data_IF_108310215742
#
_entry.id   IF_108310215742
#
_cell.length_a   1.000
_cell.length_b   1.000
_cell.length_c   1.000
_cell.angle_alpha   90.00
_cell.angle_beta   90.00
_cell.angle_gamma   90.00
#
_symmetry.space_group_name_H-M   'P 1'
#
loop_
_entity.id
_entity.type
_entity.pdbx_description
1 polymer ?
#
# COMPACT_ATOMS: atom_id res chain seq x y z
N UNK A 1 14.07 2.47 13.98
CA UNK A 1 13.28 1.43 12.88
C UNK A 1 12.22 1.53 11.99
N UNK A 2 12.69 1.91 10.93
CA UNK A 2 11.79 2.46 10.01
C UNK A 2 10.56 1.46 9.69
N UNK A 3 10.60 0.12 9.99
CA UNK A 3 10.01 -1.14 9.51
C UNK A 3 8.15 -0.83 9.97
N UNK A 4 8.27 -0.19 10.86
CA UNK A 4 6.81 -0.06 11.95
C UNK A 4 6.34 1.33 11.11
N UNK A 5 6.89 2.63 10.33
CA UNK A 5 6.41 3.35 9.40
C UNK A 5 6.10 3.04 7.94
N UNK A 6 6.68 2.03 7.52
CA UNK A 6 6.91 1.66 6.28
C UNK A 6 5.12 0.50 6.09
N UNK A 7 5.18 -0.06 7.58
CA UNK A 7 4.07 -1.11 7.24
C UNK A 7 2.76 -0.20 7.21
N UNK A 8 3.21 1.06 7.94
CA UNK A 8 1.73 1.30 8.30
C UNK A 8 1.31 2.48 6.85
N UNK A 9 2.53 2.81 6.07
CA UNK A 9 2.09 3.42 4.80
C UNK A 9 1.21 2.72 3.99
N UNK A 10 2.15 1.65 4.12
CA UNK A 10 1.61 0.46 3.07
C UNK A 10 0.12 -0.22 3.69
N UNK A 11 -0.36 -0.31 4.49
CA UNK A 11 -1.51 -0.72 4.82
C UNK A 11 -2.34 0.28 4.66
N UNK A 12 -2.11 1.47 4.62
CA UNK A 12 -2.92 2.50 4.27
C UNK A 12 -3.13 3.03 2.56
N UNK A 13 -2.42 2.28 1.92
CA UNK A 13 -2.00 2.02 0.78
C UNK A 13 -2.93 0.87 0.31
N UNK A 14 -2.92 0.14 0.87
CA UNK A 14 -4.03 -1.29 0.88
C UNK A 14 -5.28 -0.86 0.67
N UNK A 15 -5.68 -0.50 2.17
CA UNK A 15 -7.07 -0.25 2.30
C UNK A 15 -7.58 1.16 1.41
N UNK A 16 -6.76 1.99 1.21
CA UNK A 16 -7.41 3.25 0.12
C UNK A 16 -7.86 2.26 -1.27
N UNK A 17 -7.43 0.94 -1.49
CA UNK A 17 -7.70 0.28 -3.16
C UNK A 17 -8.63 -0.35 -2.72
N UNK A 18 -8.34 -0.95 -1.62
CA UNK A 18 -10.14 -1.61 -1.35
C UNK A 18 -11.36 -0.68 -0.85
N UNK A 19 -10.85 0.01 -0.89
CA UNK A 19 -12.33 1.03 -0.62
C UNK A 19 -12.64 1.68 -1.74
N UNK A 20 -11.86 1.88 -2.66
CA UNK A 20 -11.94 1.76 -4.36
C UNK A 20 -12.88 0.59 -5.23
N UNK A 21 -12.98 -0.24 -4.89
CA UNK A 21 -13.21 -1.70 -5.21
C UNK A 21 -12.70 -2.62 -5.41
N UNK A 22 -11.19 -2.42 -5.59
CA UNK A 22 -10.06 -3.24 -5.76
C UNK A 22 -10.10 -4.36 -4.68
N UNK A 23 -10.00 -5.93 -5.35
CA UNK A 23 -9.90 -7.25 -4.51
C UNK A 23 -8.44 -6.88 -3.91
N UNK A 24 -8.70 -7.93 -3.08
CA UNK A 24 -7.17 -7.78 -1.62
C UNK A 24 -5.97 -7.86 -2.70
N UNK A 25 -6.17 -8.84 -4.03
CA UNK A 25 -4.81 -9.12 -4.46
C UNK A 25 -4.51 -7.72 -5.42
N UNK A 26 -5.11 -7.38 -5.85
CA UNK A 26 -5.09 -6.22 -6.75
C UNK A 26 -4.93 -4.88 -5.46
N UNK A 27 -5.37 -4.81 -4.47
CA UNK A 27 -5.15 -3.66 -3.42
C UNK A 27 -3.76 -4.06 -3.41
N UNK A 28 -3.47 -5.28 -3.16
CA UNK A 28 -1.97 -5.21 -2.51
C UNK A 28 -0.81 -4.94 -3.80
N UNK A 29 -1.12 -5.40 -4.74
CA UNK A 29 0.00 -5.20 -5.99
C UNK A 29 -0.13 -3.71 -6.09
N UNK A 30 -1.32 -2.62 -5.82
CA UNK A 30 -1.07 -1.37 -6.30
C UNK A 30 -0.63 -0.66 -5.23
N UNK A 31 -0.78 -1.18 -4.42
CA UNK A 31 0.02 -0.36 -2.91
C UNK A 31 1.63 -0.62 -2.81
N UNK A 32 1.69 -2.14 -3.25
CA UNK A 32 3.04 -2.07 -3.07
C UNK A 32 3.91 -1.12 -4.33
N UNK A 33 3.48 -0.90 -5.27
CA UNK A 33 3.86 -0.60 -6.76
C UNK A 33 3.79 0.98 -6.45
N UNK A 34 2.62 1.34 -5.59
CA UNK A 34 2.72 2.91 -5.55
C UNK A 34 4.00 3.46 -4.32
N UNK A 35 4.03 2.17 -3.14
CA UNK A 35 4.86 2.67 -2.13
C UNK A 35 6.15 2.58 -2.15
N UNK A 36 6.61 1.31 -3.58
CA UNK A 36 7.94 1.67 -4.05
C UNK A 36 8.26 2.94 -5.03
N UNK A 37 7.57 3.34 -5.41
CA UNK A 37 7.56 4.64 -6.91
C UNK A 37 7.76 5.22 -6.20
N UNK A 38 6.90 5.75 -4.80
CA UNK A 38 7.28 7.42 -3.83
C UNK A 38 8.71 6.82 -3.14
N UNK A 39 9.10 6.28 -3.48
CA UNK A 39 10.15 5.68 -2.64
C UNK A 39 11.46 6.82 -3.02
N UNK A 40 11.80 7.85 -3.01
CA UNK A 40 13.01 8.59 -3.31
C UNK A 40 14.06 8.59 -2.71
#
# INVERSE_FOLDING_TARGET
MSDLINEKILEQLFEKYLEQGYSEIEAGKLAKKEFEESDE
#
